data_IF_937187288998
#
_entry.id   IF_937187288998
#
_cell.length_a   1.000
_cell.length_b   1.000
_cell.length_c   1.000
_cell.angle_alpha   90.00
_cell.angle_beta   90.00
_cell.angle_gamma   90.00
#
_symmetry.space_group_name_H-M   'P 1'
#
loop_
_entity.id
_entity.type
_entity.pdbx_description
1 polymer ?
#
# COMPACT_ATOMS: atom_id res chain seq x y z
N UNK A 1 4.07 -44.17 -37.57
CA UNK A 1 5.50 -42.87 -36.99
C UNK A 1 5.07 -41.79 -36.89
N UNK A 2 4.41 -40.67 -37.52
CA UNK A 2 4.53 -39.30 -37.47
C UNK A 2 3.40 -39.05 -35.78
N UNK A 3 2.76 -39.93 -35.76
CA UNK A 3 1.72 -39.44 -34.29
C UNK A 3 2.72 -39.52 -33.04
N UNK A 4 3.87 -40.34 -33.05
CA UNK A 4 4.61 -40.73 -31.66
C UNK A 4 5.74 -39.48 -31.66
N UNK A 5 5.77 -38.75 -32.60
CA UNK A 5 7.12 -38.09 -33.12
C UNK A 5 6.01 -36.80 -32.48
N UNK A 6 5.05 -36.08 -32.45
CA UNK A 6 4.08 -35.43 -32.08
C UNK A 6 3.83 -35.37 -30.63
N UNK A 7 4.04 -36.39 -30.15
CA UNK A 7 3.91 -36.59 -28.55
C UNK A 7 5.10 -36.20 -27.93
N UNK A 8 6.07 -36.52 -28.60
CA UNK A 8 7.34 -36.50 -27.89
C UNK A 8 7.80 -35.13 -27.88
N UNK A 9 7.31 -34.23 -29.12
CA UNK A 9 7.73 -32.84 -29.54
C UNK A 9 6.96 -32.15 -28.54
N UNK A 10 5.60 -32.49 -28.12
CA UNK A 10 4.85 -32.15 -26.75
C UNK A 10 4.91 -32.03 -24.89
N UNK A 11 5.60 -33.50 -24.97
CA UNK A 11 6.57 -33.52 -23.67
C UNK A 11 7.52 -32.74 -23.35
N UNK A 12 8.58 -32.94 -24.34
CA UNK A 12 9.88 -31.88 -24.50
C UNK A 12 9.72 -30.64 -24.57
N UNK A 13 8.71 -29.78 -24.70
CA UNK A 13 8.76 -28.55 -24.15
C UNK A 13 7.76 -27.88 -23.15
N UNK A 14 7.42 -29.26 -22.38
CA UNK A 14 7.28 -29.37 -20.79
C UNK A 14 8.50 -29.10 -20.01
N UNK A 15 9.15 -29.27 -20.26
CA UNK A 15 10.74 -29.98 -19.39
C UNK A 15 12.07 -29.30 -19.38
N UNK A 16 11.74 -27.93 -20.09
CA UNK A 16 12.45 -26.62 -20.04
C UNK A 16 12.11 -25.51 -19.20
N UNK A 17 11.46 -25.40 -18.45
CA UNK A 17 11.32 -23.95 -17.79
C UNK A 17 11.76 -24.50 -16.07
N UNK A 18 12.53 -25.70 -15.64
CA UNK A 18 12.48 -26.23 -14.34
C UNK A 18 13.87 -25.18 -14.22
N UNK A 19 13.67 -23.66 -13.89
CA UNK A 19 14.45 -22.45 -13.67
C UNK A 19 14.17 -21.64 -13.56
N UNK A 20 12.77 -20.94 -13.14
CA UNK A 20 12.44 -19.90 -12.99
C UNK A 20 12.99 -19.47 -11.71
N UNK A 21 14.18 -19.07 -11.41
CA UNK A 21 14.71 -18.36 -10.49
C UNK A 21 14.17 -17.43 -9.79
N UNK A 22 12.51 -17.83 -9.13
CA UNK A 22 12.24 -16.71 -8.38
C UNK A 22 13.43 -16.22 -7.22
N UNK A 23 13.81 -15.30 -7.56
CA UNK A 23 14.58 -14.52 -6.32
C UNK A 23 14.14 -15.11 -4.95
N UNK A 24 14.70 -15.54 -4.53
CA UNK A 24 14.37 -16.05 -3.06
C UNK A 24 14.61 -15.07 -2.43
N UNK A 25 13.43 -13.47 -2.15
CA UNK A 25 14.07 -12.93 -1.42
C UNK A 25 14.26 -13.17 -0.06
N UNK A 26 15.26 -13.17 0.54
CA UNK A 26 15.37 -13.66 2.23
C UNK A 26 15.08 -12.50 3.18
N UNK A 27 14.35 -10.79 2.52
CA UNK A 27 14.14 -9.83 2.82
C UNK A 27 12.89 -10.20 4.37
N UNK A 28 12.82 -11.07 5.06
CA UNK A 28 12.10 -10.60 5.98
C UNK A 28 12.46 -9.73 7.31
N UNK A 29 11.13 -9.48 7.49
CA UNK A 29 10.73 -8.00 8.68
C UNK A 29 11.23 -6.51 7.39
N UNK A 30 9.77 -6.02 7.26
CA UNK A 30 9.92 -4.76 7.17
C UNK A 30 9.69 -3.93 8.33
N UNK A 31 10.73 -3.49 8.70
CA UNK A 31 11.30 -2.50 9.71
C UNK A 31 11.02 -0.94 9.58
N UNK A 32 10.45 0.51 9.78
CA UNK A 32 10.72 1.31 9.19
C UNK A 32 12.19 1.78 9.42
N UNK A 33 12.90 1.64 8.31
CA UNK A 33 14.35 1.88 7.53
C UNK A 33 14.56 3.83 7.76
N UNK A 34 15.07 4.68 8.23
CA UNK A 34 15.56 5.95 7.86
C UNK A 34 16.94 5.72 7.62
N UNK A 35 16.63 6.57 6.46
CA UNK A 35 17.76 6.78 5.82
C UNK A 35 18.78 8.33 6.43
N UNK A 36 19.75 7.96 6.91
CA UNK A 36 20.01 9.85 7.46
C UNK A 36 21.63 10.10 6.57
N UNK A 37 21.40 11.48 5.55
CA UNK A 37 22.24 11.86 5.23
C UNK A 37 23.04 12.69 6.28
N UNK A 38 24.83 12.31 6.36
CA UNK A 38 25.40 13.28 7.14
C UNK A 38 26.34 13.65 6.19
N UNK A 39 26.75 15.60 6.84
CA UNK A 39 27.93 15.99 6.13
C UNK A 39 29.47 16.21 6.90
N UNK A 40 30.34 15.63 7.05
CA UNK A 40 31.32 16.03 7.71
C UNK A 40 31.94 16.66 6.26
N UNK A 41 32.26 17.50 6.53
CA UNK A 41 33.34 18.26 5.27
C UNK A 41 32.70 17.77 3.92
N UNK A 42 33.43 17.46 3.27
CA UNK A 42 33.59 17.00 2.22
C UNK A 42 33.14 15.49 1.30
N UNK A 43 32.69 14.90 2.66
CA UNK A 43 32.60 13.74 2.87
C UNK A 43 31.06 13.45 3.15
N UNK A 44 29.82 12.79 2.21
CA UNK A 44 29.12 12.26 2.50
C UNK A 44 28.63 11.21 3.39
N UNK A 45 28.12 10.91 4.48
CA UNK A 45 27.88 9.37 4.98
C UNK A 45 26.47 8.76 4.77
N UNK A 46 26.09 8.18 4.63
CA UNK A 46 24.89 7.94 4.54
C UNK A 46 24.30 6.74 5.87
N UNK A 47 23.79 6.80 6.44
CA UNK A 47 23.58 5.87 7.73
C UNK A 47 22.04 5.27 7.55
N UNK A 48 21.96 4.21 7.73
CA UNK A 48 20.33 3.28 7.57
C UNK A 48 20.12 2.87 8.95
N UNK A 49 19.36 3.82 9.27
CA UNK A 49 19.15 3.21 10.87
C UNK A 49 17.86 2.58 11.13
N UNK A 50 17.88 1.06 11.67
CA UNK A 50 16.04 0.40 11.68
C UNK A 50 15.51 1.40 13.35
N UNK A 51 14.09 2.03 12.49
CA UNK A 51 13.66 2.94 13.92
C UNK A 51 12.03 1.76 14.31
N UNK A 52 11.94 2.08 15.38
CA UNK A 52 10.69 1.69 15.82
C UNK A 52 9.14 2.09 15.50
N UNK A 53 8.12 1.56 15.33
CA UNK A 53 6.61 2.26 15.43
C UNK A 53 6.43 2.64 16.74
N UNK A 54 6.40 4.42 17.36
CA UNK A 54 5.79 4.04 18.34
C UNK A 54 4.17 4.10 18.80
N UNK A 55 3.70 3.92 17.45
CA UNK A 55 1.84 3.54 17.37
C UNK A 55 1.97 2.08 17.26
N UNK A 56 2.40 0.76 16.73
CA UNK A 56 2.83 -0.27 16.78
C UNK A 56 1.69 -1.11 17.31
N UNK A 57 1.20 -0.89 18.63
CA UNK A 57 0.22 -1.61 19.64
C UNK A 57 -1.15 -1.04 18.95
N UNK A 58 -0.96 -0.07 17.96
CA UNK A 58 -2.54 0.64 17.68
C UNK A 58 -2.59 0.42 16.31
N UNK A 59 -1.79 -0.64 15.72
CA UNK A 59 -2.36 -0.83 14.49
C UNK A 59 -2.95 -2.44 14.92
N UNK A 60 -3.85 -2.05 13.48
CA UNK A 60 -4.84 -3.39 13.26
C UNK A 60 -4.29 -4.56 12.97
N UNK A 61 -4.15 -5.43 14.23
CA UNK A 61 -3.31 -6.91 13.75
C UNK A 61 -4.24 -7.66 12.79
N UNK A 62 -4.15 -8.50 12.28
CA UNK A 62 -4.62 -9.65 11.44
C UNK A 62 -4.94 -10.33 12.79
N UNK A 63 -6.35 -11.33 12.30
CA UNK A 63 -6.30 -12.52 13.40
C UNK A 63 -7.22 -13.65 12.46
N UNK A 64 -6.89 -14.94 12.70
CA UNK A 64 -7.57 -15.97 12.40
C UNK A 64 -7.46 -16.12 10.99
N UNK A 65 -5.86 -15.53 10.23
CA UNK A 65 -5.97 -15.55 9.00
C UNK A 65 -6.51 -14.78 8.07
N UNK A 66 -7.26 -14.05 8.55
CA UNK A 66 -7.62 -12.89 8.01
C UNK A 66 -7.20 -11.44 7.55
N UNK A 67 -7.85 -10.36 6.38
CA UNK A 67 -6.68 -9.54 6.75
C UNK A 67 -7.21 -8.83 7.40
N UNK A 68 -6.26 -7.52 8.21
CA UNK A 68 -6.55 -6.74 9.86
C UNK A 68 -7.87 -6.23 9.78
N UNK A 69 -8.36 -5.62 8.68
CA UNK A 69 -9.98 -5.40 8.52
C UNK A 69 -10.86 -6.13 8.32
N UNK A 70 -10.88 -7.20 8.02
CA UNK A 70 -11.81 -8.29 8.21
C UNK A 70 -11.92 -8.53 9.22
N UNK A 71 -10.89 -9.34 10.21
CA UNK A 71 -11.15 -9.57 11.34
C UNK A 71 -11.32 -8.71 12.26
N UNK A 72 -11.02 -7.68 12.09
CA UNK A 72 -11.36 -6.23 13.13
C UNK A 72 -13.50 -6.44 13.34
N UNK A 73 -13.84 -6.68 11.44
CA UNK A 73 -15.27 -6.33 11.63
C UNK A 73 -15.76 -5.00 11.55
N UNK A 74 -15.11 -3.59 11.67
CA UNK A 74 -15.27 -2.41 11.71
C UNK A 74 -15.80 -2.02 10.33
N UNK A 75 -17.04 -1.47 10.86
CA UNK A 75 -17.22 -0.17 9.43
C UNK A 75 -16.96 0.72 9.25
N UNK A 76 -15.71 0.73 8.21
CA UNK A 76 -15.07 1.83 8.41
C UNK A 76 -15.47 3.02 7.18
N UNK A 77 -15.58 4.11 7.73
CA UNK A 77 -15.81 5.53 6.86
C UNK A 77 -14.46 6.13 6.32
N UNK A 78 -15.08 7.38 5.43
CA UNK A 78 -13.67 8.50 5.00
C UNK A 78 -13.15 9.32 5.99
N UNK A 79 -14.57 9.39 7.31
CA UNK A 79 -14.34 10.13 8.42
C UNK A 79 -13.51 9.86 9.04
N UNK A 80 -12.85 8.13 9.34
CA UNK A 80 -12.03 7.74 10.19
C UNK A 80 -10.64 7.70 9.60
N UNK A 81 -10.50 8.97 10.24
CA UNK A 81 -8.72 9.23 9.63
C UNK A 81 -7.70 8.76 10.60
N UNK A 82 -7.65 8.16 11.70
CA UNK A 82 -6.94 7.51 12.58
C UNK A 82 -6.80 6.21 11.94
N UNK A 83 -7.78 5.59 11.09
CA UNK A 83 -7.90 4.19 10.88
C UNK A 83 -7.15 4.45 9.29
N UNK A 84 -7.35 5.19 9.06
CA UNK A 84 -7.14 5.48 7.28
C UNK A 84 -5.78 5.62 7.58
N UNK A 85 -5.17 6.30 8.21
CA UNK A 85 -3.34 6.78 8.49
C UNK A 85 -2.86 6.09 8.89
N UNK A 86 -3.31 4.49 9.25
CA UNK A 86 -2.75 3.33 9.15
C UNK A 86 -1.77 3.13 7.66
N UNK A 87 -2.55 3.29 6.78
CA UNK A 87 -2.46 2.48 5.09
C UNK A 87 -2.08 3.29 4.62
N UNK A 88 -1.43 4.62 4.74
CA UNK A 88 -1.02 6.05 4.39
C UNK A 88 0.37 6.50 4.82
N UNK A 89 1.43 6.62 4.25
CA UNK A 89 2.96 7.03 4.24
C UNK A 89 2.94 8.94 4.85
N UNK A 90 3.71 9.20 5.84
CA UNK A 90 3.99 10.67 5.73
C UNK A 90 3.68 11.33 4.77
N UNK A 91 3.89 11.06 3.49
CA UNK A 91 3.72 11.91 2.90
C UNK A 91 2.04 12.13 1.80
N UNK A 92 1.09 11.38 2.46
CA UNK A 92 -0.04 11.42 2.17
C UNK A 92 -0.15 9.85 0.88
N UNK A 93 0.78 9.31 0.79
CA UNK A 93 0.65 8.21 -0.39
C UNK A 93 0.00 7.10 0.39
N UNK A 94 -0.52 5.85 -0.51
CA UNK A 94 -1.19 4.65 -0.13
C UNK A 94 0.32 4.01 -0.06
N UNK A 95 0.15 2.99 1.01
CA UNK A 95 1.17 1.73 1.01
C UNK A 95 0.74 1.02 0.28
N UNK A 96 1.60 -0.24 -0.60
CA UNK A 96 1.50 -0.98 -0.99
C UNK A 96 0.48 -2.30 -0.64
N UNK A 97 -0.55 -3.43 -1.64
CA UNK A 97 -0.81 -4.46 -0.55
C UNK A 97 -0.21 -5.60 0.16
N UNK A 98 1.29 -5.40 -0.62
CA UNK A 98 2.29 -6.60 -0.21
C UNK A 98 2.73 -6.40 1.59
N UNK A 99 2.61 -5.08 1.87
CA UNK A 99 3.26 -4.31 3.09
C UNK A 99 1.57 -4.18 4.21
N UNK A 100 0.97 -3.59 3.28
CA UNK A 100 -0.77 -3.40 4.19
C UNK A 100 -1.08 -5.00 4.46
N UNK A 101 -1.08 -6.08 4.02
CA UNK A 101 -1.17 -7.10 4.15
C UNK A 101 -2.98 -7.11 3.96
N UNK A 102 -3.75 -6.18 3.11
CA UNK A 102 -5.38 -6.63 2.88
C UNK A 102 -5.40 -7.56 1.93
N UNK A 103 -6.46 -7.78 2.23
CA UNK A 103 -6.90 -8.56 1.12
C UNK A 103 -7.27 -7.45 -0.44
N UNK A 104 -7.61 -8.06 -1.61
CA UNK A 104 -7.63 -7.17 -2.70
C UNK A 104 -8.96 -6.22 -2.80
N UNK A 105 -10.06 -6.78 -2.08
CA UNK A 105 -11.23 -6.28 -2.11
C UNK A 105 -11.22 -4.91 -0.97
N UNK A 106 -10.24 -5.34 0.46
CA UNK A 106 -10.36 -4.12 0.82
C UNK A 106 -9.29 -3.18 0.80
N UNK A 107 -8.07 -3.41 0.10
CA UNK A 107 -7.39 -2.39 -0.18
C UNK A 107 -7.52 -1.46 -1.02
N UNK A 108 -8.48 -2.17 -2.19
CA UNK A 108 -9.18 -1.03 -3.42
C UNK A 108 -10.26 -0.37 -2.33
N UNK A 109 -11.53 -0.94 -1.12
CA UNK A 109 -11.84 -0.31 -0.29
C UNK A 109 -11.37 0.98 0.11
N UNK A 110 -10.85 0.46 0.71
CA UNK A 110 -9.85 1.64 1.47
C UNK A 110 -9.12 2.70 0.61
N UNK A 111 -8.57 2.28 0.00
CA UNK A 111 -7.68 3.03 -1.64
C UNK A 111 -9.15 4.38 -1.63
N UNK A 112 -10.00 3.81 -2.07
CA UNK A 112 -10.98 4.60 -2.09
C UNK A 112 -11.74 5.93 -1.31
N UNK A 113 -11.61 4.75 -0.09
CA UNK A 113 -11.89 5.92 0.70
C UNK A 113 -10.38 7.15 1.29
N UNK A 114 -9.78 6.61 1.61
CA UNK A 114 -8.48 7.72 1.91
C UNK A 114 -8.23 8.62 0.63
N UNK A 115 -8.84 8.25 -0.70
CA UNK A 115 -9.10 9.43 -1.41
C UNK A 115 -10.36 10.64 -1.66
N UNK A 116 -11.00 10.13 -1.07
CA UNK A 116 -12.29 10.56 -0.77
C UNK A 116 -11.97 11.45 0.95
N UNK A 117 -11.01 11.06 1.25
CA UNK A 117 -10.74 11.87 2.74
C UNK A 117 -9.76 12.52 2.62
N UNK A 118 -9.18 12.66 1.69
CA UNK A 118 -8.01 13.52 1.11
C UNK A 118 -8.64 14.62 0.62
N UNK A 119 -9.77 14.15 -0.49
CA UNK A 119 -10.71 15.39 -1.63
C UNK A 119 -10.97 15.83 -0.36
N UNK A 120 -11.93 15.66 0.68
CA UNK A 120 -12.62 16.47 1.77
C UNK A 120 -11.43 16.99 2.43
N UNK A 121 -10.45 17.00 2.48
CA UNK A 121 -9.64 17.82 3.42
C UNK A 121 -9.61 16.94 4.77
N UNK A 122 -9.64 15.98 4.69
CA UNK A 122 -9.57 15.47 6.25
C UNK A 122 -8.33 14.80 6.32
N UNK A 123 -7.27 14.20 5.54
CA UNK A 123 -6.27 14.28 5.35
C UNK A 123 -5.22 14.32 4.51
N UNK A 124 -4.04 13.99 4.86
CA UNK A 124 -2.72 14.94 3.89
C UNK A 124 -2.54 14.45 2.31
N UNK A 125 -2.46 15.00 1.58
CA UNK A 125 -1.82 14.67 -0.03
C UNK A 125 -0.98 15.30 -0.15
N UNK A 126 -0.15 14.75 -1.47
CA UNK A 126 1.61 14.65 -1.60
C UNK A 126 0.89 16.40 -2.96
N UNK A 127 1.87 17.24 -3.05
CA UNK A 127 1.95 18.17 -4.25
C UNK A 127 3.05 17.03 -5.11
N UNK A 128 2.08 17.30 -6.28
CA UNK A 128 3.43 16.71 -7.34
C UNK A 128 4.54 17.42 -7.53
N UNK A 129 4.24 19.13 -6.74
CA UNK A 129 5.88 19.75 -6.80
C UNK A 129 6.78 19.39 -5.79
N UNK A 130 6.53 18.65 -4.90
CA UNK A 130 6.82 18.16 -3.27
C UNK A 130 5.92 18.54 -2.05
N UNK A 131 6.16 17.95 -0.82
CA UNK A 131 5.75 18.64 -0.19
C UNK A 131 3.88 18.28 0.12
N UNK A 132 3.26 18.60 1.51
CA UNK A 132 2.18 18.45 1.25
C UNK A 132 1.53 19.74 0.80
N UNK A 133 -0.03 19.31 0.15
CA UNK A 133 -0.87 19.72 -0.69
C UNK A 133 -1.66 20.62 0.09
N UNK A 134 -1.73 22.29 0.41
CA UNK A 134 -2.92 22.75 1.49
C UNK A 134 -3.84 22.72 0.00
N UNK A 135 -5.32 22.22 0.73
CA UNK A 135 -6.95 22.25 0.13
C UNK A 135 -7.07 23.30 -0.36
N UNK A 136 -6.75 24.88 -0.18
CA UNK A 136 -7.43 25.93 -1.08
C UNK A 136 -6.13 25.99 -2.45
N UNK A 137 -5.03 25.39 -2.39
CA UNK A 137 -3.98 26.22 -3.93
C UNK A 137 -4.34 23.99 -4.56
N UNK A 138 -5.88 23.63 -4.54
CA UNK A 138 -6.07 22.44 -5.49
C UNK A 138 -6.40 23.24 -7.19
N UNK A 139 -6.13 22.62 -7.89
CA UNK A 139 -7.06 23.20 -9.27
C UNK A 139 -8.50 23.09 -9.04
N UNK A 140 -9.11 23.88 -9.48
CA UNK A 140 -10.30 24.62 -9.88
C UNK A 140 -11.48 24.02 -8.95
N UNK A 141 -12.56 23.17 -9.08
CA UNK A 141 -13.45 22.59 -8.14
C UNK A 141 -13.17 22.52 -6.92
N UNK A 142 -11.98 21.68 -7.34
CA UNK A 142 -11.09 20.90 -5.87
C UNK A 142 -10.94 21.71 -4.59
N UNK A 143 -10.40 22.73 -4.85
CA UNK A 143 -10.36 23.80 -3.56
C UNK A 143 -11.43 23.93 -3.05
N UNK A 144 -12.75 23.78 -2.93
CA UNK A 144 -13.70 23.55 -2.69
C UNK A 144 -14.44 22.82 -1.39
N UNK A 145 -14.82 22.67 -0.64
CA UNK A 145 -15.61 21.58 0.44
C UNK A 145 -16.06 20.82 -0.14
N UNK A 146 -15.98 19.23 -0.42
CA UNK A 146 -16.47 18.29 -1.03
C UNK A 146 -16.68 17.06 0.02
N UNK A 147 -18.23 16.67 0.02
CA UNK A 147 -18.48 15.05 1.06
C UNK A 147 -18.43 14.18 0.17
N UNK A 148 -18.63 13.03 0.79
CA UNK A 148 -18.88 11.26 0.12
C UNK A 148 -19.51 10.88 0.57
N UNK A 149 -20.50 10.21 -0.46
CA UNK A 149 -21.14 8.90 0.72
C UNK A 149 -20.57 7.75 0.11
N UNK A 150 -20.44 7.08 1.18
CA UNK A 150 -19.59 5.65 0.92
C UNK A 150 -19.88 4.78 0.16
N UNK A 151 -21.77 4.60 0.50
CA UNK A 151 -22.72 3.52 -0.32
C UNK A 151 -22.18 3.63 -1.77
N UNK A 152 -21.49 4.84 -2.64
CA UNK A 152 -21.10 5.03 -3.84
C UNK A 152 -19.86 3.81 -4.41
N UNK A 153 -19.53 3.43 -3.12
CA UNK A 153 -18.15 2.55 -3.31
C UNK A 153 -18.55 1.34 -4.05
N UNK A 154 -17.60 0.86 -5.14
CA UNK A 154 -18.15 -0.32 -5.71
C UNK A 154 -17.25 -1.28 -5.51
N UNK A 155 -16.00 -1.22 -4.64
CA UNK A 155 -15.46 -2.28 -3.83
C UNK A 155 -15.77 -2.88 -2.59
N UNK A 156 -17.00 -3.65 -3.07
CA UNK A 156 -17.77 -4.21 -1.50
C UNK A 156 -17.68 -5.74 -1.67
N UNK A 157 -17.86 -6.60 -0.51
CA UNK A 157 -17.94 -8.17 -0.97
C UNK A 157 -19.64 -8.13 -1.15
N UNK A 158 -20.12 -9.14 -1.74
CA UNK A 158 -21.01 -9.22 -2.63
C UNK A 158 -21.93 -10.22 -1.35
#
# INVERSE_FOLDING_TARGET
>A
MAALYRVINYLGKNILSIGQNRNISLSATTRLKEIIEKKEGNTIIFEAVIKEDTNDERFLKPKNGACPICSSGLDIKHTDVLILNQFVRSDGYILPRRITGLCNVQQKRISSLIIMAQSAGLMLRADPKGGLLHPLRRRKWKKFNTYFDESTIKAKYK
#
